data_IF_476121362126
#
_entry.id   IF_476121362126
#
_cell.length_a   1.000
_cell.length_b   1.000
_cell.length_c   1.000
_cell.angle_alpha   90.00
_cell.angle_beta   90.00
_cell.angle_gamma   90.00
#
_symmetry.space_group_name_H-M   'P 1'
#
loop_
_entity.id
_entity.type
_entity.pdbx_description
1 polymer ?
#
# COMPACT_ATOMS: atom_id res chain seq x y z
N UNK A 1 13.80 54.67 44.72
CA UNK A 1 12.63 54.05 45.78
C UNK A 1 11.95 53.45 44.44
N UNK A 2 11.86 52.06 44.59
CA UNK A 2 11.55 50.96 45.16
C UNK A 2 11.37 49.81 44.35
N UNK A 3 12.07 48.90 44.06
CA UNK A 3 11.41 47.29 44.70
C UNK A 3 10.77 47.05 43.54
N UNK A 4 11.02 46.39 42.65
CA UNK A 4 11.28 44.74 42.93
C UNK A 4 10.00 43.78 41.88
N UNK A 5 10.21 43.21 40.91
CA UNK A 5 9.31 42.17 40.87
C UNK A 5 10.57 41.10 39.92
N UNK A 6 10.87 40.22 40.51
CA UNK A 6 11.80 38.87 40.32
C UNK A 6 10.49 38.14 40.35
N UNK A 7 10.28 36.88 39.34
CA UNK A 7 9.65 35.59 39.43
C UNK A 7 8.34 35.60 37.98
N UNK A 8 8.73 35.02 36.84
CA UNK A 8 8.48 34.43 36.44
C UNK A 8 9.36 34.04 35.02
N UNK A 9 10.19 33.25 35.66
CA UNK A 9 11.34 32.47 34.44
C UNK A 9 11.20 31.07 34.99
N UNK A 10 10.53 30.56 34.39
CA UNK A 10 10.22 29.12 34.26
C UNK A 10 8.91 28.55 33.47
N UNK A 11 9.31 27.41 33.12
CA UNK A 11 8.60 26.39 32.64
C UNK A 11 8.23 27.13 31.14
N UNK A 12 9.07 26.85 30.42
CA UNK A 12 8.20 26.72 28.72
C UNK A 12 9.18 26.21 27.74
N UNK A 13 10.20 25.03 28.09
CA UNK A 13 11.16 24.73 27.15
C UNK A 13 10.50 23.56 27.06
N UNK A 14 9.71 23.33 25.67
CA UNK A 14 8.98 22.12 25.07
C UNK A 14 8.98 22.60 23.56
N UNK A 15 9.99 22.01 22.66
CA UNK A 15 9.90 21.94 21.38
C UNK A 15 10.07 22.92 20.50
N UNK A 16 10.93 23.55 20.23
CA UNK A 16 11.94 23.86 19.28
C UNK A 16 12.16 22.91 18.24
N UNK A 17 11.51 22.83 17.25
CA UNK A 17 11.46 22.25 16.10
C UNK A 17 12.86 23.22 15.58
N UNK A 18 13.94 23.03 15.50
CA UNK A 18 14.92 23.65 14.70
C UNK A 18 14.46 23.87 12.97
N UNK A 19 13.69 24.78 12.40
CA UNK A 19 13.93 25.02 11.00
C UNK A 19 15.63 25.18 10.44
N UNK A 20 15.53 24.29 9.94
CA UNK A 20 17.35 24.37 8.99
C UNK A 20 16.71 25.04 7.79
N UNK A 21 17.08 26.33 7.63
CA UNK A 21 17.06 27.06 6.29
C UNK A 21 18.44 26.13 5.82
N UNK A 22 18.08 25.57 4.24
CA UNK A 22 18.75 25.00 3.38
C UNK A 22 19.01 26.28 2.63
N UNK A 23 20.18 26.69 3.14
CA UNK A 23 21.15 27.44 2.12
C UNK A 23 21.40 26.47 0.51
N UNK A 24 21.58 27.08 -0.87
CA UNK A 24 21.57 25.90 -1.58
C UNK A 24 23.09 25.77 -1.98
N UNK A 25 23.57 24.39 -1.58
CA UNK A 25 24.92 23.93 -1.74
C UNK A 25 25.56 22.67 -0.66
N UNK A 26 24.44 22.06 -0.21
CA UNK A 26 25.10 20.93 0.92
C UNK A 26 24.29 20.17 0.07
N UNK A 27 25.03 19.29 -0.49
CA UNK A 27 24.55 17.55 -0.16
C UNK A 27 23.82 16.82 0.45
N UNK A 28 22.76 16.94 0.07
CA UNK A 28 21.55 16.11 0.68
C UNK A 28 21.94 14.65 0.96
N UNK A 29 21.60 14.74 2.04
CA UNK A 29 21.96 12.64 2.77
C UNK A 29 20.65 12.38 2.17
N UNK A 30 20.64 12.09 0.88
CA UNK A 30 19.75 11.14 0.34
C UNK A 30 19.48 9.68 1.01
N UNK A 31 20.36 9.38 2.00
CA UNK A 31 19.69 8.30 2.84
C UNK A 31 19.24 8.23 3.55
N UNK A 32 18.74 9.54 4.42
CA UNK A 32 17.71 9.62 5.64
C UNK A 32 16.03 9.83 4.79
N UNK A 33 16.12 10.31 3.27
CA UNK A 33 15.15 10.38 3.20
C UNK A 33 13.50 9.00 3.27
N UNK A 34 12.63 9.74 3.76
CA UNK A 34 11.93 8.59 4.32
C UNK A 34 10.37 8.63 3.17
N UNK A 35 10.20 7.06 2.67
CA UNK A 35 9.05 7.03 1.09
C UNK A 35 8.38 6.38 1.63
N UNK A 36 6.97 6.67 1.25
CA UNK A 36 5.83 5.61 1.32
C UNK A 36 5.82 4.24 0.21
N UNK A 37 5.65 3.38 0.84
CA UNK A 37 5.68 2.27 -0.34
C UNK A 37 4.52 1.54 0.20
N UNK A 38 4.08 0.79 -1.21
CA UNK A 38 3.16 -0.39 -1.51
C UNK A 38 3.24 -1.18 -2.72
N UNK A 39 3.03 -2.25 -2.12
CA UNK A 39 3.14 -3.79 -2.59
C UNK A 39 1.69 -3.97 -3.36
N UNK A 40 1.81 -3.75 -4.25
CA UNK A 40 -0.26 -3.99 -5.28
C UNK A 40 0.17 -4.85 -6.30
N UNK A 41 -1.12 -5.50 -6.56
CA UNK A 41 -1.30 -6.36 -7.63
C UNK A 41 -2.05 -5.31 -8.49
N UNK A 42 -1.84 -5.53 -9.80
CA UNK A 42 -2.38 -4.65 -11.08
C UNK A 42 -3.33 -5.70 -11.89
N UNK A 43 -4.57 -5.24 -12.26
CA UNK A 43 -5.20 -5.87 -13.23
C UNK A 43 -4.40 -5.57 -14.87
N UNK A 44 -5.13 -5.90 -15.44
CA UNK A 44 -4.68 -5.46 -17.06
C UNK A 44 -4.79 -4.74 -17.40
N UNK A 45 -4.87 -3.83 -19.00
CA UNK A 45 -4.83 -2.52 -19.27
C UNK A 45 -6.18 -2.50 -19.80
N UNK A 46 -6.90 -3.43 -20.04
CA UNK A 46 -8.08 -3.68 -20.90
C UNK A 46 -9.46 -3.26 -19.49
N UNK A 47 -9.23 -4.10 -18.65
CA UNK A 47 -9.94 -4.27 -17.03
C UNK A 47 -9.25 -2.94 -16.54
N UNK A 48 -8.26 -2.49 -16.21
CA UNK A 48 -7.94 -0.80 -15.90
C UNK A 48 -8.74 0.23 -15.91
N UNK A 49 -9.12 -0.09 -17.45
CA UNK A 49 -9.61 1.02 -18.25
C UNK A 49 -11.24 1.24 -17.70
N UNK A 50 -12.12 -0.36 -17.63
CA UNK A 50 -13.39 -0.61 -17.87
C UNK A 50 -13.51 0.34 -15.90
N UNK A 51 -12.42 -0.36 -15.26
CA UNK A 51 -12.82 0.36 -13.81
C UNK A 51 -12.50 1.57 -13.53
N UNK A 52 -11.73 2.00 -14.84
CA UNK A 52 -11.63 3.65 -14.64
C UNK A 52 -12.88 4.53 -15.40
N UNK A 53 -13.48 3.74 -16.54
CA UNK A 53 -15.16 4.51 -16.65
C UNK A 53 -16.11 4.02 -15.66
N UNK A 54 -15.86 3.16 -15.03
CA UNK A 54 -16.74 2.97 -13.90
C UNK A 54 -16.68 3.82 -12.80
N UNK A 55 -15.26 4.36 -12.25
CA UNK A 55 -14.85 5.30 -11.46
C UNK A 55 -14.87 6.53 -11.73
N UNK A 56 -14.99 6.98 -13.26
CA UNK A 56 -15.71 8.77 -13.69
C UNK A 56 -17.40 8.35 -13.39
N UNK A 57 -17.73 7.63 -14.51
CA UNK A 57 -19.70 7.53 -13.66
C UNK A 57 -19.85 7.74 -12.55
N UNK A 58 -18.90 6.92 -11.19
CA UNK A 58 -19.16 7.58 -10.11
C UNK A 58 -19.24 8.95 -9.64
N UNK A 59 -17.77 9.67 -10.42
CA UNK A 59 -17.30 10.40 -10.07
C UNK A 59 -17.97 11.93 -10.23
N UNK A 60 -18.43 11.64 -11.56
CA UNK A 60 -19.70 12.78 -12.09
C UNK A 60 -20.74 12.46 -11.43
N UNK A 61 -21.51 11.24 -11.37
CA UNK A 61 -23.11 11.02 -10.12
C UNK A 61 -22.65 11.56 -9.20
N UNK A 62 -21.69 11.51 -8.21
CA UNK A 62 -21.62 11.67 -7.04
C UNK A 62 -20.71 12.45 -6.09
N UNK A 63 -20.56 13.77 -7.35
CA UNK A 63 -19.84 14.59 -6.61
C UNK A 63 -18.13 14.37 -6.33
N UNK A 64 -17.28 12.57 -6.79
CA UNK A 64 -16.56 13.08 -6.18
C UNK A 64 -15.24 12.72 -6.92
N UNK A 65 -14.75 13.85 -7.38
CA UNK A 65 -13.43 13.51 -8.32
C UNK A 65 -12.34 12.94 -8.29
N UNK A 66 -12.22 12.89 -6.35
CA UNK A 66 -11.07 12.43 -5.91
C UNK A 66 -11.01 10.58 -6.24
N UNK A 67 -12.09 10.36 -6.46
CA UNK A 67 -12.21 8.56 -7.14
C UNK A 67 -11.55 8.39 -8.12
N UNK A 68 -10.91 9.70 -9.31
CA UNK A 68 -10.36 9.27 -10.22
C UNK A 68 -8.68 9.04 -9.98
N UNK A 69 -8.38 9.98 -8.59
CA UNK A 69 -6.60 9.91 -8.57
C UNK A 69 -6.38 8.67 -8.40
N UNK A 70 -6.60 7.41 -7.98
CA UNK A 70 -6.16 6.24 -7.34
C UNK A 70 -6.25 5.25 -8.88
N UNK A 71 -5.08 4.95 -9.37
CA UNK A 71 -5.41 3.74 -10.25
C UNK A 71 -5.88 2.45 -9.89
N UNK A 72 -6.35 1.55 -10.57
CA UNK A 72 -7.39 0.19 -9.85
C UNK A 72 -6.33 -0.58 -9.65
N UNK A 73 -6.10 -1.04 -8.47
CA UNK A 73 -5.16 -1.80 -7.81
C UNK A 73 -5.74 -2.67 -6.98
N UNK A 74 -5.25 -3.78 -6.13
CA UNK A 74 -5.36 -4.65 -4.92
C UNK A 74 -4.41 -3.96 -4.34
N UNK A 75 -4.30 -3.48 -3.07
CA UNK A 75 -2.66 -2.77 -2.16
C UNK A 75 -2.97 -4.14 -1.34
N UNK A 76 -1.66 -4.77 -1.29
CA UNK A 76 -1.36 -5.94 -0.25
C UNK A 76 -0.51 -5.17 1.17
N UNK A 77 0.43 -4.95 0.94
CA UNK A 77 0.57 -3.90 1.88
C UNK A 77 1.40 -2.89 1.76
N UNK A 78 1.15 -1.60 2.64
CA UNK A 78 1.70 0.17 2.98
C UNK A 78 2.15 -0.12 3.59
N UNK A 79 3.27 0.66 3.72
CA UNK A 79 4.25 1.54 4.54
C UNK A 79 5.30 2.55 4.16
N UNK A 80 5.87 2.85 5.54
CA UNK A 80 7.06 3.53 5.50
C UNK A 80 8.21 2.96 5.75
N UNK A 81 9.18 3.43 4.89
CA UNK A 81 10.91 3.42 5.23
C UNK A 81 11.54 4.18 4.29
N UNK A 82 13.17 4.36 5.35
CA UNK A 82 14.02 5.17 4.41
C UNK A 82 14.66 4.41 3.23
N UNK A 83 15.07 5.28 2.57
CA UNK A 83 15.37 5.22 1.16
C UNK A 83 16.19 4.34 0.93
N UNK A 84 16.94 3.92 1.78
CA UNK A 84 18.68 3.30 1.84
C UNK A 84 17.88 1.82 2.06
N UNK A 85 16.81 1.40 3.17
CA UNK A 85 16.51 0.56 2.89
C UNK A 85 15.25 -0.92 1.87
N UNK A 86 14.91 0.16 0.61
CA UNK A 86 15.01 -0.26 -0.59
C UNK A 86 15.46 -1.49 -1.06
N UNK A 87 16.80 -1.28 -1.39
CA UNK A 87 17.76 -2.32 -1.91
C UNK A 87 17.43 -3.66 -1.30
N UNK A 88 17.45 -3.99 0.46
CA UNK A 88 16.98 -4.91 0.74
C UNK A 88 15.32 -5.28 0.72
N UNK A 89 14.44 -3.87 0.51
CA UNK A 89 13.19 -4.19 0.50
C UNK A 89 13.07 -5.48 -0.85
N UNK A 90 13.02 -4.96 -2.02
CA UNK A 90 13.89 -5.44 -3.10
C UNK A 90 13.90 -6.58 -2.90
N UNK A 91 15.11 -6.94 -2.58
CA UNK A 91 15.42 -8.83 -2.08
C UNK A 91 14.84 -8.81 -1.73
N UNK A 92 14.18 -9.14 -0.53
CA UNK A 92 13.39 -10.17 -0.01
C UNK A 92 12.16 -9.78 -0.87
N UNK A 93 11.31 -8.93 -1.58
CA UNK A 93 10.12 -9.46 -2.31
C UNK A 93 10.49 -10.43 -3.21
N UNK A 94 11.62 -10.22 -4.21
CA UNK A 94 12.08 -10.99 -5.24
C UNK A 94 11.83 -12.91 -4.53
N UNK A 95 12.53 -12.73 -3.70
CA UNK A 95 12.54 -14.16 -2.61
C UNK A 95 11.39 -14.49 -2.52
N UNK A 96 10.13 -13.54 -2.10
CA UNK A 96 8.90 -13.96 -1.80
C UNK A 96 8.43 -14.10 -3.15
N UNK A 97 8.83 -13.68 -4.26
CA UNK A 97 7.45 -13.97 -5.57
C UNK A 97 8.32 -14.99 -6.44
N UNK A 98 9.84 -15.55 -6.40
CA UNK A 98 9.97 -16.48 -6.84
C UNK A 98 9.67 -17.75 -6.70
N UNK A 99 8.95 -17.60 -5.14
CA UNK A 99 8.29 -18.86 -4.67
C UNK A 99 6.63 -19.14 -4.93
N UNK A 100 6.20 -17.62 -5.71
CA UNK A 100 4.74 -17.52 -5.96
C UNK A 100 4.47 -18.12 -7.70
N UNK A 101 3.44 -18.36 -7.93
CA UNK A 101 3.07 -19.07 -8.86
C UNK A 101 2.06 -17.75 -9.19
N UNK A 102 1.55 -18.03 -10.61
CA UNK A 102 0.79 -16.92 -11.14
C UNK A 102 -0.74 -17.42 -11.04
N UNK A 103 -2.38 -16.75 -10.38
CA UNK A 103 -3.14 -17.34 -10.11
C UNK A 103 -4.07 -15.98 -10.91
N UNK A 104 -5.26 -16.83 -10.95
CA UNK A 104 -6.34 -15.85 -11.45
C UNK A 104 -7.23 -14.72 -10.56
N UNK A 105 -7.44 -14.20 -10.16
CA UNK A 105 -8.44 -13.07 -9.92
C UNK A 105 -9.30 -12.83 -10.29
N UNK A 106 -10.21 -13.43 -9.53
CA UNK A 106 -12.20 -12.48 -9.99
C UNK A 106 -12.59 -11.48 -9.16
N UNK A 107 -13.22 -10.69 -10.02
CA UNK A 107 -14.03 -9.45 -9.55
C UNK A 107 -15.34 -9.57 -9.53
N UNK A 108 -16.37 -9.32 -8.38
CA UNK A 108 -17.93 -9.58 -8.82
C UNK A 108 -18.51 -9.09 -7.96
N UNK A 109 -19.40 -7.61 -8.19
CA UNK A 109 -20.24 -6.90 -7.74
C UNK A 109 -18.98 -5.93 -7.07
N UNK A 110 -20.08 -4.83 -6.08
CA UNK A 110 -19.61 -4.19 -5.56
C UNK A 110 -19.71 -4.65 -3.78
N UNK A 111 -18.99 -3.99 -3.22
CA UNK A 111 -19.14 -3.55 -1.81
C UNK A 111 -18.87 -2.33 -1.21
N UNK A 112 -18.93 -2.30 0.39
CA UNK A 112 -18.79 -1.30 1.04
C UNK A 112 -18.12 -1.03 2.61
N UNK A 113 -16.95 -0.55 2.64
CA UNK A 113 -16.98 -0.57 4.16
C UNK A 113 -17.69 0.76 4.49
N UNK A 114 -18.46 0.95 5.61
CA UNK A 114 -19.84 1.84 5.90
C UNK A 114 -19.27 3.14 5.82
N UNK A 115 -19.91 4.21 5.68
CA UNK A 115 -20.02 5.39 5.94
C UNK A 115 -18.80 6.14 4.92
N UNK A 116 -17.85 5.34 4.25
CA UNK A 116 -16.62 5.97 3.63
C UNK A 116 -15.97 5.41 2.53
N UNK A 117 -16.72 3.86 2.01
CA UNK A 117 -15.59 3.62 0.89
C UNK A 117 -16.52 2.57 -0.02
N UNK A 118 -16.73 2.74 -0.99
CA UNK A 118 -17.11 1.87 -2.00
C UNK A 118 -16.02 0.83 -2.76
N UNK A 119 -16.50 -0.01 -2.98
CA UNK A 119 -14.84 -1.08 -3.65
C UNK A 119 -15.49 -1.78 -4.66
N UNK A 120 -14.90 -2.85 -5.56
CA UNK A 120 -15.37 -3.61 -6.09
C UNK A 120 -14.69 -4.89 -5.41
N UNK A 121 -15.84 -5.98 -5.37
CA UNK A 121 -15.30 -7.09 -4.52
C UNK A 121 -14.19 -7.71 -5.40
N UNK A 122 -13.78 -8.49 -4.98
CA UNK A 122 -12.55 -9.79 -4.85
C UNK A 122 -12.95 -11.23 -4.69
N UNK A 123 -13.41 -12.15 -5.25
CA UNK A 123 -13.84 -13.47 -4.92
C UNK A 123 -12.44 -14.73 -5.04
N UNK A 124 -11.81 -14.33 -5.52
CA UNK A 124 -10.78 -15.04 -5.28
C UNK A 124 -9.61 -15.08 -4.31
N UNK A 125 -10.04 -14.77 -3.21
CA UNK A 125 -9.08 -14.09 -1.75
C UNK A 125 -8.04 -15.32 -1.09
N UNK A 126 -7.94 -16.49 -1.33
CA UNK A 126 -7.10 -17.40 -0.53
C UNK A 126 -6.09 -17.40 -1.52
N UNK A 127 -5.73 -16.99 -2.58
CA UNK A 127 -4.33 -16.44 -3.17
C UNK A 127 -3.66 -15.47 -2.99
N UNK A 128 -4.30 -14.34 -3.04
CA UNK A 128 -4.24 -13.45 -2.85
C UNK A 128 -3.32 -13.06 -0.85
N UNK A 129 -4.37 -13.47 -0.07
CA UNK A 129 -3.76 -13.83 1.09
C UNK A 129 -2.76 -14.80 2.09
N UNK A 130 -2.70 -15.05 0.72
CA UNK A 130 -1.18 -16.66 1.12
C UNK A 130 -0.44 -15.33 0.49
N UNK A 131 -0.20 -14.60 -0.43
CA UNK A 131 0.65 -13.82 -0.87
C UNK A 131 1.24 -12.99 0.69
N UNK A 132 -0.17 -12.37 1.04
CA UNK A 132 0.25 -11.25 2.36
C UNK A 132 0.54 -11.92 3.50
N UNK A 133 0.01 -13.21 3.99
CA UNK A 133 0.98 -13.59 4.53
C UNK A 133 2.49 -14.28 4.58
N UNK A 134 2.77 -14.35 3.40
CA UNK A 134 4.34 -14.42 2.82
C UNK A 134 5.34 -13.36 3.34
N UNK A 135 4.67 -11.77 2.54
CA UNK A 135 4.84 -10.63 3.08
C UNK A 135 5.37 -10.54 4.80
N UNK A 136 4.36 -10.99 5.34
CA UNK A 136 4.36 -10.70 6.90
C UNK A 136 5.40 -11.20 7.52
N UNK A 137 6.09 -12.15 7.02
CA UNK A 137 7.08 -12.76 7.15
C UNK A 137 8.51 -11.37 7.30
N UNK A 138 7.79 -10.52 6.19
CA UNK A 138 9.43 -9.00 6.18
C UNK A 138 8.67 -8.03 6.97
N UNK A 139 7.84 -8.00 7.66
CA UNK A 139 7.37 -7.02 8.45
C UNK A 139 8.20 -6.13 9.49
N UNK A 140 9.17 -6.60 10.06
CA UNK A 140 10.29 -5.93 10.37
C UNK A 140 11.43 -5.38 9.54
N UNK A 141 11.26 -5.44 8.41
CA UNK A 141 12.07 -5.03 7.60
C UNK A 141 11.10 -3.57 6.94
N UNK A 142 9.98 -4.02 7.03
CA UNK A 142 8.74 -3.18 6.63
C UNK A 142 8.80 -2.16 7.61
N UNK A 143 8.89 -2.31 8.65
CA UNK A 143 8.91 -1.67 9.82
C UNK A 143 9.56 -0.26 10.00
N UNK A 144 8.92 1.03 10.01
CA UNK A 144 9.97 2.40 10.17
C UNK A 144 10.41 2.51 11.19
N UNK A 145 9.48 2.50 12.17
CA UNK A 145 9.53 2.95 14.05
C UNK A 145 8.13 1.69 14.43
N UNK A 146 8.01 2.26 15.61
CA UNK A 146 6.66 1.75 16.44
C UNK A 146 5.54 2.45 16.32
N UNK A 147 5.48 3.63 15.45
CA UNK A 147 4.32 4.34 15.31
C UNK A 147 3.54 3.99 14.07
N UNK A 148 5.08 3.85 12.80
CA UNK A 148 5.06 3.64 11.34
C UNK A 148 4.94 1.84 11.26
N UNK A 149 4.31 1.09 11.90
CA UNK A 149 4.21 0.04 11.62
C UNK A 149 3.57 -0.71 10.12
N UNK A 150 3.99 -1.57 9.08
CA UNK A 150 3.55 -1.48 8.01
C UNK A 150 1.58 -2.32 8.09
N UNK A 151 0.92 -1.61 7.24
CA UNK A 151 -0.64 -2.29 7.14
C UNK A 151 -0.79 -3.09 6.11
N UNK A 152 -1.27 -4.52 6.19
CA UNK A 152 -1.35 -5.59 5.67
C UNK A 152 -2.81 -5.50 5.33
N UNK A 153 -2.98 -5.77 4.33
CA UNK A 153 -4.67 -6.88 3.62
C UNK A 153 -5.28 -7.27 4.54
N UNK A 154 -6.46 -6.83 4.60
CA UNK A 154 -7.27 -7.71 5.79
C UNK A 154 -8.09 -8.23 4.81
N UNK A 155 -8.92 -7.55 3.48
CA UNK A 155 -9.87 -7.62 2.88
C UNK A 155 -9.22 -7.54 1.52
N UNK A 156 -9.34 -8.33 0.39
CA UNK A 156 -9.01 -7.86 -0.90
C UNK A 156 -9.97 -7.03 -1.65
N UNK A 157 -9.75 -6.04 -2.15
CA UNK A 157 -10.51 -5.12 -3.06
C UNK A 157 -9.82 -4.04 -3.67
N UNK A 158 -10.86 -3.56 -5.25
CA UNK A 158 -10.29 -2.78 -5.82
C UNK A 158 -11.65 -1.36 -5.76
N UNK A 159 -10.19 -0.18 -5.17
CA UNK A 159 -11.73 0.98 -4.25
C UNK A 159 -11.98 1.48 -5.57
N UNK A 160 -13.70 1.77 -5.66
CA UNK A 160 -13.57 2.60 -6.55
C UNK A 160 -13.68 4.22 -6.09
N UNK A 161 -14.15 4.31 -4.59
CA UNK A 161 -13.90 5.57 -4.41
C UNK A 161 -14.00 5.43 -2.48
N UNK A 162 -13.24 6.70 -1.78
CA UNK A 162 -12.86 6.26 -0.35
C UNK A 162 -12.98 7.99 -0.06
N UNK A 163 -13.27 7.95 1.43
CA UNK A 163 -13.63 9.40 2.35
C UNK A 163 -14.21 9.62 1.33
N UNK A 164 -15.55 8.95 1.25
CA UNK A 164 -16.23 9.47 1.19
C UNK A 164 -17.25 10.30 1.73
N UNK A 165 -17.97 11.23 1.81
CA UNK A 165 -19.01 12.05 2.68
C UNK A 165 -20.13 11.39 2.90
N UNK A 166 -20.56 11.44 4.08
CA UNK A 166 -21.81 10.70 4.86
C UNK A 166 -23.13 10.69 3.65
N UNK A 167 -23.52 12.11 3.03
CA UNK A 167 -24.33 12.07 1.87
C UNK A 167 -24.10 11.19 0.76
N UNK A 168 -22.31 11.08 0.08
CA UNK A 168 -22.39 10.86 -1.12
C UNK A 168 -22.34 9.22 -0.43
N UNK A 169 -21.79 8.43 0.70
CA UNK A 169 -22.09 7.05 0.28
C UNK A 169 -23.09 6.62 0.58
N UNK A 170 -24.38 7.00 1.28
CA UNK A 170 -25.53 6.54 1.73
C UNK A 170 -26.31 7.06 -0.57
N UNK A 171 -26.27 7.76 -0.62
CA UNK A 171 -26.57 8.13 -1.98
C UNK A 171 -25.84 6.72 -3.36
N UNK A 172 -24.73 7.08 -2.98
CA UNK A 172 -23.68 5.87 -3.69
C UNK A 172 -24.21 4.33 -3.56
N UNK A 173 -24.20 4.33 -2.49
CA UNK A 173 -24.33 2.73 -1.95
C UNK A 173 -25.73 1.61 -2.24
N UNK A 174 -27.09 2.89 -2.45
CA UNK A 174 -28.33 2.22 -2.64
C UNK A 174 -27.88 2.22 -3.89
N UNK A 175 -27.42 2.83 -4.91
CA UNK A 175 -27.25 2.29 -6.18
C UNK A 175 -26.42 0.92 -6.23
N UNK A 176 -25.05 1.53 -6.08
CA UNK A 176 -23.88 0.26 -6.13
C UNK A 176 -24.19 -1.05 -5.45
N UNK A 177 -25.10 -1.14 -4.66
CA UNK A 177 -25.49 -2.29 -3.58
C UNK A 177 -26.11 -3.28 -4.98
N UNK A 178 -26.89 -2.70 -5.51
CA UNK A 178 -27.58 -3.75 -6.73
C UNK A 178 -26.98 -3.80 -8.43
N UNK A 179 -25.78 -2.36 -8.60
CA UNK A 179 -25.23 -2.65 -9.69
C UNK A 179 -24.38 -3.89 -9.75
N UNK A 180 -24.21 -4.71 -10.89
CA UNK A 180 -23.66 -5.68 -11.12
C UNK A 180 -22.02 -5.46 -11.78
N UNK A 181 -21.30 -5.90 -11.46
CA UNK A 181 -19.80 -5.69 -12.02
C UNK A 181 -19.06 -7.10 -12.27
N UNK A 182 -18.42 -7.24 -12.82
CA UNK A 182 -17.61 -8.98 -13.35
C UNK A 182 -16.09 -8.40 -14.28
N UNK A 183 -15.44 -9.25 -13.79
CA UNK A 183 -14.27 -8.65 -14.04
C UNK A 183 -12.98 -9.83 -14.29
N UNK A 184 -11.67 -10.41 -14.35
CA UNK A 184 -10.98 -11.41 -14.22
C UNK A 184 -9.61 -11.05 -14.79
N UNK A 185 -8.37 -11.44 -14.32
CA UNK A 185 -6.95 -10.80 -14.41
C UNK A 185 -6.07 -12.29 -14.19
N UNK A 186 -5.18 -11.93 -14.51
CA UNK A 186 -4.13 -13.23 -14.09
C UNK A 186 -3.30 -12.05 -13.37
N UNK A 187 -2.99 -12.86 -11.91
CA UNK A 187 -1.79 -12.04 -11.42
C UNK A 187 -0.25 -12.41 -11.39
N UNK A 188 0.39 -12.33 -12.37
CA UNK A 188 1.43 -12.67 -12.88
C UNK A 188 2.53 -12.56 -12.12
N UNK A 189 2.38 -11.16 -11.36
CA UNK A 189 3.85 -10.15 -10.97
C UNK A 189 2.59 -9.37 -9.85
N UNK A 190 3.82 -8.77 -9.16
CA UNK A 190 3.40 -7.40 -8.29
C UNK A 190 4.25 -6.58 -8.54
N UNK A 191 3.66 -5.37 -8.04
CA UNK A 191 5.03 -3.94 -8.64
C UNK A 191 4.89 -3.41 -7.09
N UNK A 192 5.99 -2.66 -6.69
CA UNK A 192 6.37 -2.09 -5.58
C UNK A 192 6.33 -1.11 -6.00
N UNK A 193 5.53 0.10 -5.59
CA UNK A 193 4.98 1.74 -5.86
C UNK A 193 5.64 2.14 -4.40
N UNK A 194 6.73 3.27 -5.17
CA UNK A 194 6.87 4.52 -4.33
C UNK A 194 6.85 5.62 -3.97
N UNK A 195 6.30 6.83 -3.32
CA UNK A 195 6.06 8.53 -3.42
C UNK A 195 6.67 8.94 -2.06
N UNK A 196 7.32 10.17 -2.01
CA UNK A 196 7.50 10.90 -1.28
C UNK A 196 6.85 11.17 -0.36
N UNK A 197 6.70 11.73 0.96
CA UNK A 197 5.32 12.11 1.50
C UNK A 197 5.11 13.28 1.18
N UNK A 198 5.57 13.86 0.66
CA UNK A 198 4.79 15.44 0.06
C UNK A 198 4.19 15.28 -1.21
N UNK A 199 4.18 13.97 -1.97
CA UNK A 199 4.07 14.09 -3.73
C UNK A 199 3.10 13.01 -3.85
N UNK A 200 1.73 13.29 -4.62
CA UNK A 200 0.61 12.36 -4.83
C UNK A 200 0.80 11.28 -5.88
N UNK A 201 1.85 11.39 -6.29
CA UNK A 201 1.69 10.16 -7.68
C UNK A 201 2.86 9.38 -7.32
N UNK A 202 2.41 8.82 -7.11
CA UNK A 202 2.78 6.74 -7.04
C UNK A 202 4.08 6.96 -8.67
N UNK A 203 5.07 6.41 -8.21
CA UNK A 203 5.98 5.39 -8.92
C UNK A 203 6.66 4.38 -8.60
N UNK A 204 6.52 3.25 -10.22
CA UNK A 204 7.10 2.40 -9.75
C UNK A 204 8.58 2.11 -9.48
N UNK A 205 8.78 1.51 -8.45
CA UNK A 205 10.45 1.68 -7.82
C UNK A 205 10.38 -0.29 -8.36
N UNK A 206 9.80 -1.02 -8.30
CA UNK A 206 10.25 -2.22 -9.10
C UNK A 206 8.88 -3.27 -9.41
N UNK A 207 9.13 -4.65 -10.24
CA UNK A 207 8.18 -5.40 -10.89
C UNK A 207 8.82 -6.48 -10.52
N UNK A 208 7.93 -7.34 -10.16
CA UNK A 208 8.53 -8.83 -9.32
C UNK A 208 7.46 -9.87 -10.30
N UNK A 209 7.91 -10.70 -10.88
CA UNK A 209 7.35 -11.84 -11.48
C UNK A 209 7.58 -13.01 -11.01
N UNK A 210 6.07 -13.13 -10.98
CA UNK A 210 5.78 -15.07 -10.22
C UNK A 210 6.86 -15.97 -11.13
N UNK A 211 7.92 -17.21 -10.35
CA UNK A 211 8.49 -17.35 -11.27
C UNK A 211 8.07 -19.20 -10.95
N UNK A 212 7.62 -19.34 -10.02
CA UNK A 212 6.45 -21.03 -9.45
C UNK A 212 8.24 -21.95 -8.88
N UNK A 213 9.00 -21.22 -8.77
CA UNK A 213 10.47 -21.37 -8.63
C UNK A 213 10.07 -22.35 -6.88
N UNK A 214 9.59 -23.60 -6.29
CA UNK A 214 9.24 -23.92 -5.86
C UNK A 214 10.63 -24.36 -4.64
N UNK A 215 11.02 -24.03 -3.78
CA UNK A 215 12.34 -23.86 -2.80
C UNK A 215 12.06 -25.22 -2.41
N UNK A 216 13.38 -26.26 -3.28
CA UNK A 216 14.14 -27.63 -3.25
C UNK A 216 14.22 -26.97 -1.07
N UNK A 217 13.76 -27.83 -0.56
CA UNK A 217 14.27 -27.53 0.68
C UNK A 217 15.62 -29.40 0.83
N UNK A 218 16.46 -29.10 0.65
CA UNK A 218 16.92 -29.79 0.66
C UNK A 218 17.55 -30.11 2.09
N UNK A 219 16.60 -31.70 2.29
CA UNK A 219 16.41 -32.48 3.27
C UNK A 219 17.71 -32.98 4.13
N UNK A 220 18.41 -32.14 4.21
CA UNK A 220 19.79 -32.72 4.77
C UNK A 220 19.73 -34.01 5.55
N UNK A 221 20.21 -35.51 4.96
CA UNK A 221 20.52 -36.60 5.36
C UNK A 221 21.05 -36.77 6.77
N UNK A 222 20.58 -36.09 7.90
CA UNK A 222 21.69 -35.97 8.94
C UNK A 222 21.91 -37.63 9.31
N UNK A 223 21.62 -38.71 8.35
CA UNK A 223 22.18 -40.14 8.65
C UNK A 223 23.23 -40.78 7.39
N UNK A 224 24.04 -39.83 7.20
CA UNK A 224 24.67 -40.36 6.10
C UNK A 224 26.24 -41.04 7.07
N UNK A 225 26.85 -41.40 8.28
CA UNK A 225 27.92 -41.66 8.24
C UNK A 225 27.50 -42.58 9.91
N UNK A 226 27.77 -43.57 9.11
CA UNK A 226 27.82 -44.98 10.20
C UNK A 226 27.67 -46.33 8.64
N UNK A 227 28.61 -46.82 8.57
CA UNK A 227 29.28 -47.46 8.15
C UNK A 227 30.27 -47.76 7.66
#
# INVERSE_FOLDING_TARGET
MSVGNCMAILYTKKYQRKKFFVEEGVLSSSGYLINEYIVVLQPHEELTQMIMQEKKLFAEKFECPEALYLKPRIALVRFKQHELMEPHIIRQLKNITAASSSFKVELKGFGSFPAHTVYINVTSKVQIMDIVKELRASQKLMKLDDDNKPHFLTEPHISIARKLQPWQYEKSWMEYEHKHFHGRFIADHVLLLKRRENMKAWQTAEKFMFQNMKSETTQGNLFASIF
#
